data_IF_120242486717
#
_entry.id   IF_120242486717
#
_cell.length_a   1.000
_cell.length_b   1.000
_cell.length_c   1.000
_cell.angle_alpha   90.00
_cell.angle_beta   90.00
_cell.angle_gamma   90.00
#
_symmetry.space_group_name_H-M   'P 1'
#
loop_
_entity.id
_entity.type
_entity.pdbx_description
1 polymer ?
#
# COMPACT_ATOMS: atom_id res chain seq x y z
N UNK A 1 98.31 61.82 -27.80
CA UNK A 1 97.73 59.86 -26.80
C UNK A 1 96.91 60.18 -26.50
N UNK A 2 95.83 59.53 -26.94
CA UNK A 2 94.65 59.82 -26.23
C UNK A 2 94.45 58.88 -24.94
N UNK A 3 93.58 58.99 -23.89
CA UNK A 3 93.32 58.37 -22.75
C UNK A 3 92.69 56.72 -22.72
N UNK A 4 93.15 56.12 -22.26
CA UNK A 4 92.57 54.88 -22.12
C UNK A 4 91.12 54.86 -21.76
N UNK A 5 90.15 53.86 -22.21
CA UNK A 5 89.10 53.51 -21.79
C UNK A 5 88.83 51.59 -21.88
N UNK A 6 88.00 51.66 -20.68
CA UNK A 6 87.68 49.92 -20.58
C UNK A 6 86.04 50.51 -20.07
N UNK A 7 85.46 49.36 -21.00
CA UNK A 7 83.83 49.00 -20.90
C UNK A 7 83.71 47.45 -20.40
N UNK A 8 82.58 47.40 -19.70
CA UNK A 8 82.00 45.81 -18.78
C UNK A 8 80.74 45.87 -19.53
N UNK A 9 80.72 44.54 -20.17
CA UNK A 9 79.00 43.65 -20.03
C UNK A 9 78.46 43.84 -18.91
N UNK A 10 77.77 43.93 -19.25
CA UNK A 10 76.19 43.88 -18.42
C UNK A 10 75.48 42.34 -18.07
N UNK A 11 75.31 42.33 -16.84
CA UNK A 11 73.76 41.18 -16.64
C UNK A 11 72.51 41.52 -17.21
N UNK A 12 71.71 40.98 -17.89
CA UNK A 12 69.96 41.20 -18.00
C UNK A 12 69.82 39.97 -17.22
N UNK A 13 68.52 40.28 -16.81
CA UNK A 13 67.54 38.97 -16.62
C UNK A 13 66.74 38.28 -17.88
N UNK A 14 67.05 37.08 -18.06
CA UNK A 14 66.28 36.78 -19.05
C UNK A 14 67.42 36.29 -20.25
N UNK A 15 68.45 36.91 -20.49
CA UNK A 15 69.47 37.19 -21.82
C UNK A 15 70.86 36.63 -21.36
N UNK A 16 71.29 36.32 -22.37
CA UNK A 16 72.78 35.98 -22.25
C UNK A 16 73.72 36.60 -23.10
N UNK A 17 74.88 36.34 -22.76
CA UNK A 17 75.80 37.37 -23.43
C UNK A 17 76.52 36.43 -24.69
N UNK A 18 76.07 37.04 -26.11
CA UNK A 18 76.56 36.22 -26.74
C UNK A 18 78.31 36.63 -27.94
N UNK A 19 78.31 38.31 -27.37
CA UNK A 19 79.42 38.52 -28.54
C UNK A 19 79.24 39.56 -28.32
N UNK A 20 80.39 40.49 -29.43
CA UNK A 20 80.10 41.93 -29.18
C UNK A 20 79.84 42.22 -31.00
N UNK A 21 79.06 43.47 -31.41
CA UNK A 21 78.60 43.64 -32.50
C UNK A 21 79.85 43.86 -33.67
N UNK A 22 79.95 43.01 -34.83
CA UNK A 22 80.76 42.93 -35.97
C UNK A 22 81.11 44.41 -35.83
N UNK A 23 80.59 45.49 -36.08
CA UNK A 23 80.76 46.82 -36.35
C UNK A 23 81.27 47.49 -35.14
N UNK A 24 81.13 46.67 -34.06
CA UNK A 24 81.79 47.44 -32.46
C UNK A 24 83.18 48.01 -32.25
N UNK A 25 83.36 48.67 -31.60
CA UNK A 25 84.35 49.23 -31.34
C UNK A 25 85.17 48.09 -30.31
N UNK A 26 86.21 48.02 -29.88
CA UNK A 26 87.11 47.18 -29.60
C UNK A 26 86.40 47.73 -27.56
N UNK A 27 86.41 46.71 -26.97
CA UNK A 27 85.76 47.03 -25.10
C UNK A 27 87.18 48.17 -24.78
N UNK A 28 88.27 47.82 -25.03
CA UNK A 28 89.48 48.13 -24.39
C UNK A 28 90.11 48.74 -25.28
N UNK A 29 90.68 50.19 -25.62
CA UNK A 29 91.44 50.89 -26.27
C UNK A 29 92.01 52.53 -25.84
N UNK A 30 92.40 52.65 -26.75
CA UNK A 30 92.64 54.61 -26.63
C UNK A 30 91.60 55.59 -27.14
N UNK A 31 91.24 56.26 -26.23
CA UNK A 31 90.50 57.49 -27.24
C UNK A 31 91.14 58.17 -28.26
N UNK A 32 90.74 58.00 -29.49
CA UNK A 32 90.80 58.97 -30.85
C UNK A 32 89.97 59.90 -31.57
N UNK A 33 90.39 60.93 -32.35
CA UNK A 33 89.52 61.70 -32.90
C UNK A 33 88.26 61.03 -33.43
N UNK A 34 86.94 61.57 -33.53
CA UNK A 34 85.77 60.73 -33.57
C UNK A 34 84.61 60.27 -32.05
N UNK A 35 83.53 59.45 -32.61
CA UNK A 35 83.10 58.61 -31.80
C UNK A 35 83.18 57.20 -31.95
N UNK A 36 83.27 56.64 -30.67
CA UNK A 36 83.19 55.30 -30.45
C UNK A 36 82.27 54.60 -30.04
N UNK A 37 81.89 53.23 -30.43
CA UNK A 37 80.41 52.76 -30.15
C UNK A 37 80.80 51.44 -29.69
N UNK A 38 80.92 51.37 -28.07
CA UNK A 38 81.08 49.72 -28.02
C UNK A 38 79.91 48.94 -27.79
N UNK A 39 79.21 47.99 -28.52
CA UNK A 39 78.42 47.27 -28.57
C UNK A 39 77.91 46.08 -28.02
N UNK A 40 77.93 45.50 -26.80
CA UNK A 40 77.47 44.35 -26.54
C UNK A 40 75.67 43.75 -26.45
N UNK A 41 76.00 42.13 -27.41
CA UNK A 41 75.09 41.44 -28.38
C UNK A 41 74.67 40.70 -27.56
N UNK A 42 73.68 40.37 -27.05
CA UNK A 42 72.77 39.84 -25.96
C UNK A 42 71.55 38.87 -26.97
N UNK A 43 71.64 37.31 -26.71
CA UNK A 43 70.06 37.15 -26.92
C UNK A 43 69.34 36.25 -25.98
N UNK A 44 68.10 36.37 -26.04
CA UNK A 44 67.45 35.71 -24.70
C UNK A 44 67.23 34.59 -24.56
N UNK A 45 67.33 34.04 -23.34
CA UNK A 45 67.75 32.84 -23.22
C UNK A 45 66.04 32.26 -23.11
N UNK A 46 66.32 30.83 -23.67
CA UNK A 46 65.31 30.52 -23.99
C UNK A 46 64.12 29.78 -22.95
N UNK A 47 62.73 30.33 -23.49
CA UNK A 47 61.97 29.50 -21.99
C UNK A 47 62.05 28.46 -22.37
N UNK A 48 61.49 27.83 -20.84
CA UNK A 48 61.39 26.74 -20.83
C UNK A 48 59.74 26.88 -20.41
N UNK A 49 59.12 25.75 -21.14
CA UNK A 49 57.71 25.15 -20.61
C UNK A 49 57.27 25.00 -19.60
N UNK A 50 56.47 25.53 -18.81
CA UNK A 50 56.18 24.71 -17.44
C UNK A 50 54.84 23.86 -18.33
N UNK A 51 55.12 22.67 -17.51
CA UNK A 51 54.55 21.85 -17.41
C UNK A 51 52.87 21.60 -17.21
N UNK A 52 52.23 21.46 -18.69
CA UNK A 52 50.91 22.04 -18.30
C UNK A 52 50.37 20.51 -17.22
N UNK A 53 49.81 21.03 -16.41
CA UNK A 53 48.61 19.76 -15.47
C UNK A 53 47.55 19.52 -15.97
N UNK A 54 47.58 18.23 -16.41
CA UNK A 54 46.43 17.88 -16.30
C UNK A 54 45.40 17.63 -15.84
N UNK A 55 44.13 17.50 -15.79
CA UNK A 55 42.79 17.77 -15.25
C UNK A 55 41.81 16.18 -15.79
N UNK A 56 41.16 16.21 -14.86
CA UNK A 56 40.03 15.59 -14.81
C UNK A 56 38.92 15.89 -13.91
N UNK A 57 37.74 15.24 -13.95
CA UNK A 57 36.66 15.43 -12.95
C UNK A 57 35.91 13.95 -12.60
N UNK A 58 35.13 13.89 -11.52
CA UNK A 58 34.66 12.57 -11.13
C UNK A 58 33.47 13.16 -10.55
N UNK A 59 32.44 12.48 -10.73
CA UNK A 59 30.70 12.82 -10.47
C UNK A 59 30.22 11.41 -10.04
N UNK A 60 29.25 11.12 -8.73
CA UNK A 60 28.49 10.33 -9.04
C UNK A 60 27.06 10.47 -8.78
N UNK A 61 26.21 9.34 -8.94
CA UNK A 61 24.54 9.18 -9.01
C UNK A 61 24.24 7.98 -8.15
N UNK A 62 23.05 7.79 -8.26
CA UNK A 62 22.26 6.98 -7.77
C UNK A 62 20.89 6.51 -8.31
N UNK A 63 21.13 4.60 -8.62
CA UNK A 63 19.93 4.69 -9.42
C UNK A 63 19.25 3.65 -8.72
N UNK A 64 18.10 3.11 -9.20
CA UNK A 64 17.52 1.94 -8.76
C UNK A 64 17.75 1.17 -10.38
N UNK A 65 17.82 -0.33 -10.10
CA UNK A 65 18.32 -1.41 -11.06
C UNK A 65 17.20 -1.37 -12.47
N UNK A 66 16.25 -0.62 -12.51
CA UNK A 66 14.90 -0.18 -13.36
C UNK A 66 15.25 1.30 -13.78
N UNK A 67 16.25 1.58 -13.55
CA UNK A 67 16.70 2.80 -14.29
C UNK A 67 16.38 4.40 -13.87
N UNK A 68 15.63 4.48 -12.84
CA UNK A 68 14.99 5.54 -12.13
C UNK A 68 15.83 6.13 -11.05
N UNK A 69 15.77 7.65 -11.16
CA UNK A 69 17.07 8.31 -10.60
C UNK A 69 16.76 8.29 -8.88
N UNK A 70 17.69 7.71 -8.12
CA UNK A 70 17.46 8.22 -6.73
C UNK A 70 17.48 9.65 -6.51
N UNK A 71 19.34 10.04 -6.83
CA UNK A 71 19.51 11.43 -6.38
C UNK A 71 20.24 11.54 -7.66
N UNK A 72 20.30 12.67 -8.19
CA UNK A 72 20.81 13.10 -9.57
C UNK A 72 22.70 13.28 -9.49
N UNK A 73 23.05 13.54 -10.36
CA UNK A 73 24.73 13.79 -10.55
C UNK A 73 25.27 14.80 -9.39
N UNK A 74 26.18 14.10 -8.77
CA UNK A 74 26.90 15.12 -7.59
C UNK A 74 28.66 15.08 -8.10
N UNK A 75 28.92 16.68 -8.43
CA UNK A 75 30.75 16.36 -8.62
C UNK A 75 31.29 16.09 -7.53
N UNK A 76 32.01 14.73 -7.22
CA UNK A 76 32.98 14.53 -6.30
C UNK A 76 34.19 15.41 -6.34
N UNK A 77 35.22 15.82 -7.99
CA UNK A 77 36.04 16.16 -7.96
C UNK A 77 35.85 17.35 -9.76
N UNK A 78 35.90 18.84 -9.58
CA UNK A 78 35.76 19.34 -10.78
C UNK A 78 37.46 19.91 -11.32
N UNK A 79 37.59 19.45 -12.18
CA UNK A 79 38.90 19.78 -13.14
C UNK A 79 40.22 19.19 -12.26
N UNK A 80 40.31 18.58 -11.42
CA UNK A 80 41.43 18.33 -10.24
C UNK A 80 42.48 17.63 -10.93
N UNK A 81 43.74 18.00 -10.67
CA UNK A 81 44.84 17.59 -11.50
C UNK A 81 45.04 15.58 -11.08
N UNK A 82 45.01 15.20 -12.28
CA UNK A 82 45.35 13.66 -12.82
C UNK A 82 46.27 13.59 -11.22
N UNK A 83 45.89 12.11 -11.15
CA UNK A 83 46.33 11.52 -9.60
C UNK A 83 45.99 12.16 -7.93
N UNK A 84 45.24 12.53 -7.86
CA UNK A 84 44.40 13.21 -6.94
C UNK A 84 43.11 12.11 -7.27
N UNK A 85 43.28 11.59 -5.72
CA UNK A 85 42.61 10.28 -4.96
C UNK A 85 40.65 11.02 -4.80
N UNK A 86 40.34 10.37 -5.26
CA UNK A 86 38.85 10.11 -5.36
C UNK A 86 37.79 9.35 -4.46
N UNK A 87 36.94 9.47 -3.43
CA UNK A 87 36.14 8.29 -2.91
C UNK A 87 34.88 9.03 -2.94
N UNK A 88 33.92 8.08 -2.76
CA UNK A 88 31.93 8.01 -3.45
C UNK A 88 31.70 6.89 -2.10
N UNK A 89 30.64 7.50 -1.37
CA UNK A 89 30.20 6.61 -0.48
C UNK A 89 28.82 6.05 -1.12
N UNK A 90 28.33 4.78 -0.34
CA UNK A 90 27.12 4.72 -0.22
C UNK A 90 25.75 5.24 0.79
N UNK A 91 24.64 5.22 -0.14
CA UNK A 91 23.48 6.29 0.67
C UNK A 91 22.81 5.15 1.12
N UNK A 92 21.66 5.78 2.11
CA UNK A 92 20.87 4.77 2.57
C UNK A 92 19.29 5.43 2.10
N UNK A 93 18.56 4.89 1.18
CA UNK A 93 16.98 5.61 0.67
C UNK A 93 15.85 4.79 1.47
N UNK A 94 15.20 5.52 1.61
CA UNK A 94 13.57 4.18 2.19
C UNK A 94 13.47 3.56 1.47
N UNK A 95 13.02 2.57 1.78
CA UNK A 95 12.41 1.27 1.13
C UNK A 95 13.07 1.02 -0.66
N UNK A 96 14.57 1.06 0.00
CA UNK A 96 15.68 0.24 -1.60
C UNK A 96 17.04 -0.05 -0.42
N UNK A 97 17.21 -1.58 -1.18
CA UNK A 97 18.68 -1.76 -0.13
C UNK A 97 19.66 -1.46 -1.67
N UNK A 98 21.07 -1.69 -1.51
CA UNK A 98 22.02 -1.36 -2.11
C UNK A 98 21.81 -2.88 -3.30
N UNK A 99 22.29 -3.05 -4.64
CA UNK A 99 22.83 -3.98 -4.81
C UNK A 99 24.02 -4.53 -5.39
N UNK A 100 24.41 -2.98 -5.59
CA UNK A 100 26.14 -2.80 -6.35
C UNK A 100 26.16 -2.14 -7.45
N UNK A 101 27.39 -2.08 -7.81
CA UNK A 101 27.33 -0.70 -8.80
C UNK A 101 27.41 -1.24 -10.06
N UNK A 102 26.64 0.09 -11.14
CA UNK A 102 26.57 -0.30 -12.29
C UNK A 102 27.44 -1.02 -13.24
N UNK A 103 27.50 -1.92 -14.04
CA UNK A 103 28.08 -2.18 -15.12
C UNK A 103 29.35 -1.70 -15.86
N UNK A 104 28.32 -0.10 -15.79
CA UNK A 104 29.42 1.23 -16.90
C UNK A 104 29.85 1.81 -15.56
N UNK A 105 29.91 1.63 -14.49
CA UNK A 105 30.45 2.61 -13.68
C UNK A 105 32.03 2.60 -13.40
N UNK A 106 32.66 3.67 -13.24
CA UNK A 106 33.77 3.82 -12.04
C UNK A 106 33.75 3.25 -11.30
N UNK A 107 34.78 2.83 -10.60
CA UNK A 107 35.50 2.43 -9.15
C UNK A 107 35.18 3.72 -8.38
N UNK A 108 34.57 3.00 -7.10
CA UNK A 108 33.99 4.23 -6.07
C UNK A 108 35.54 4.69 -5.70
N UNK A 109 36.62 4.42 -5.65
CA UNK A 109 37.53 4.78 -4.85
C UNK A 109 38.62 4.99 -6.16
N UNK A 110 39.69 5.70 -6.39
CA UNK A 110 40.46 5.98 -7.18
C UNK A 110 41.08 7.67 -7.43
N UNK A 111 41.84 7.79 -8.50
CA UNK A 111 42.63 8.58 -8.73
C UNK A 111 42.05 9.22 -10.19
N UNK A 112 41.56 10.43 -10.31
CA UNK A 112 41.36 11.61 -11.28
C UNK A 112 42.72 11.16 -12.42
N UNK A 113 41.63 10.55 -13.55
CA UNK A 113 42.55 10.30 -14.88
C UNK A 113 41.69 11.83 -15.74
N UNK A 114 42.64 12.01 -16.87
CA UNK A 114 42.28 12.64 -17.49
C UNK A 114 40.99 12.58 -17.98
N UNK A 115 40.27 13.40 -18.24
CA UNK A 115 38.50 13.08 -18.76
C UNK A 115 37.40 12.94 -17.29
N UNK A 116 36.44 12.63 -17.63
CA UNK A 116 35.38 12.80 -16.28
C UNK A 116 34.91 11.11 -16.16
N UNK A 117 35.33 10.62 -15.00
CA UNK A 117 34.78 9.41 -14.27
C UNK A 117 33.55 9.68 -13.63
N UNK A 118 32.55 8.64 -14.14
CA UNK A 118 31.06 8.47 -13.33
C UNK A 118 30.69 7.21 -12.54
N UNK A 119 30.58 7.20 -11.34
CA UNK A 119 30.36 6.65 -10.54
C UNK A 119 28.98 6.62 -10.27
N UNK A 120 28.43 4.99 -10.09
CA UNK A 120 26.93 4.94 -10.19
C UNK A 120 26.78 3.92 -9.28
N UNK A 121 26.21 4.12 -8.10
CA UNK A 121 25.62 3.09 -7.30
C UNK A 121 24.22 2.49 -7.41
N UNK A 122 23.73 1.26 -7.45
CA UNK A 122 22.21 0.93 -8.25
C UNK A 122 21.83 0.00 -7.03
N UNK A 123 20.34 0.68 -6.60
CA UNK A 123 19.41 0.37 -5.88
C UNK A 123 18.49 -0.75 -6.43
N UNK A 124 17.73 -1.45 -5.37
CA UNK A 124 16.75 -2.48 -5.54
C UNK A 124 15.53 -1.82 -4.71
N UNK A 125 14.09 -1.48 -4.91
CA UNK A 125 13.28 -1.24 -4.19
C UNK A 125 12.74 -2.76 -3.39
N UNK A 126 13.09 -2.15 -1.86
CA UNK A 126 12.19 -2.92 -0.75
C UNK A 126 10.95 -2.97 -1.41
N UNK A 127 10.29 -4.87 -1.81
CA UNK A 127 8.83 -5.38 -1.33
C UNK A 127 9.02 -5.31 -0.06
N UNK A 128 7.86 -4.99 0.54
CA UNK A 128 6.77 -4.85 1.69
C UNK A 128 6.03 -5.92 0.85
N UNK A 129 5.86 -7.37 1.70
CA UNK A 129 4.87 -8.09 1.39
C UNK A 129 3.62 -7.09 1.75
N UNK A 130 2.86 -7.52 0.83
CA UNK A 130 1.10 -6.67 0.95
C UNK A 130 0.82 -7.64 2.17
N UNK A 131 0.08 -7.11 3.13
CA UNK A 131 -0.65 -7.86 4.05
C UNK A 131 -1.54 -8.17 3.29
N UNK A 132 -2.35 -9.59 3.36
CA UNK A 132 -3.10 -10.29 2.38
C UNK A 132 -4.34 -9.94 3.18
N UNK A 133 -5.58 -9.44 2.92
CA UNK A 133 -6.57 -9.09 3.82
C UNK A 133 -8.13 -10.07 3.41
N UNK A 134 -8.72 -9.86 4.42
CA UNK A 134 -10.10 -10.66 4.42
C UNK A 134 -11.33 -10.03 5.13
N UNK A 135 -12.21 -10.27 5.08
CA UNK A 135 -13.44 -9.81 5.75
C UNK A 135 -14.69 -11.11 6.40
N UNK A 136 -15.43 -10.83 6.86
CA UNK A 136 -16.24 -12.27 7.19
C UNK A 136 -17.37 -10.90 7.74
N UNK A 137 -18.29 -12.13 7.44
CA UNK A 137 -19.59 -11.30 8.13
C UNK A 137 -20.84 -12.66 8.44
N UNK A 138 -21.93 -11.79 8.83
CA UNK A 138 -22.76 -13.18 9.41
C UNK A 138 -24.08 -12.43 8.83
N UNK A 139 -25.26 -13.72 8.81
CA UNK A 139 -26.49 -13.60 8.80
C UNK A 139 -27.26 -14.26 8.97
N UNK A 140 -28.74 -14.05 9.59
CA UNK A 140 -29.37 -14.85 10.02
C UNK A 140 -30.95 -15.04 9.46
N UNK A 141 -31.36 -15.93 8.85
CA UNK A 141 -31.96 -16.41 7.80
C UNK A 141 -33.31 -17.65 8.10
N UNK A 142 -34.30 -17.68 7.78
CA UNK A 142 -35.32 -18.55 7.70
C UNK A 142 -35.23 -20.28 6.82
N UNK A 143 -35.51 -20.87 6.81
CA UNK A 143 -35.78 -22.01 6.12
C UNK A 143 -36.30 -22.18 4.42
N UNK A 144 -37.13 -20.85 4.49
CA UNK A 144 -37.64 -20.30 3.58
C UNK A 144 -36.71 -18.92 3.07
N UNK A 145 -35.48 -18.73 3.44
CA UNK A 145 -34.86 -17.38 2.94
C UNK A 145 -34.88 -16.32 2.96
N UNK A 146 -36.16 -16.08 4.05
CA UNK A 146 -36.48 -15.09 4.66
C UNK A 146 -35.37 -14.32 5.59
N UNK A 147 -34.70 -13.03 6.19
CA UNK A 147 -33.82 -12.51 6.16
C UNK A 147 -34.37 -11.92 7.99
N UNK A 148 -34.08 -12.57 8.73
CA UNK A 148 -34.77 -12.29 10.48
C UNK A 148 -33.72 -11.28 10.62
N UNK A 149 -32.38 -10.69 10.48
CA UNK A 149 -31.31 -9.83 10.96
C UNK A 149 -30.38 -9.62 9.68
N UNK A 150 -30.66 -8.17 9.20
CA UNK A 150 -29.78 -8.07 8.22
C UNK A 150 -28.09 -8.06 8.77
N UNK A 151 -27.29 -8.45 7.66
CA UNK A 151 -25.38 -9.05 7.44
C UNK A 151 -25.17 -8.04 9.00
N UNK A 152 -24.30 -8.59 9.36
CA UNK A 152 -22.99 -7.39 10.45
C UNK A 152 -21.96 -8.09 10.13
N UNK A 153 -20.85 -7.31 10.02
CA UNK A 153 -19.69 -7.62 9.50
C UNK A 153 -18.57 -8.38 10.81
N UNK A 154 -18.31 -8.96 11.13
CA UNK A 154 -17.62 -9.42 12.38
C UNK A 154 -16.44 -8.90 12.36
N UNK A 155 -15.30 -8.85 10.92
CA UNK A 155 -14.49 -8.62 10.83
C UNK A 155 -14.20 -8.07 9.24
N UNK A 156 -13.53 -6.96 9.01
CA UNK A 156 -13.73 -5.97 8.12
C UNK A 156 -12.49 -5.42 7.67
N UNK A 157 -11.56 -6.32 6.05
CA UNK A 157 -10.47 -6.08 5.57
C UNK A 157 -9.33 -5.90 6.53
N UNK A 158 -9.11 -7.30 7.52
CA UNK A 158 -8.10 -7.59 8.29
C UNK A 158 -7.10 -8.05 7.95
N UNK A 159 -5.91 -8.52 8.28
CA UNK A 159 -4.76 -9.27 7.85
C UNK A 159 -5.47 -11.08 8.12
N UNK A 160 -5.25 -11.95 6.47
CA UNK A 160 -4.85 -12.82 6.97
C UNK A 160 -4.75 -13.67 7.65
N UNK A 161 -5.56 -14.74 8.76
CA UNK A 161 -5.23 -15.57 9.67
C UNK A 161 -5.05 -15.55 11.07
N UNK A 162 -6.09 -13.91 11.18
CA UNK A 162 -6.79 -13.43 12.63
C UNK A 162 -8.32 -14.00 12.56
N UNK A 163 -8.00 -14.51 14.05
CA UNK A 163 -9.21 -15.41 14.30
C UNK A 163 -10.61 -14.75 14.29
N UNK A 164 -12.03 -15.41 14.25
CA UNK A 164 -13.17 -14.44 13.94
C UNK A 164 -14.11 -15.90 14.67
N UNK A 165 -15.00 -15.85 15.16
CA UNK A 165 -16.09 -16.38 15.93
C UNK A 165 -17.30 -15.47 15.60
N UNK A 166 -18.44 -16.07 15.33
CA UNK A 166 -19.61 -15.86 15.20
C UNK A 166 -20.92 -16.59 16.47
N UNK A 167 -21.70 -16.52 17.00
CA UNK A 167 -22.89 -16.42 17.56
C UNK A 167 -23.98 -17.14 17.23
N UNK A 168 -24.76 -18.06 17.22
CA UNK A 168 -26.66 -18.41 17.57
C UNK A 168 -27.18 -17.10 18.10
N UNK A 169 -28.42 -16.90 17.69
CA UNK A 169 -29.28 -15.81 18.31
C UNK A 169 -30.35 -16.30 18.46
N UNK A 170 -31.18 -15.82 19.60
CA UNK A 170 -32.43 -16.25 19.86
C UNK A 170 -33.53 -15.30 18.94
N UNK A 171 -34.39 -15.86 18.16
CA UNK A 171 -35.56 -15.10 17.57
C UNK A 171 -36.89 -15.40 18.21
N UNK A 172 -37.63 -14.43 18.30
CA UNK A 172 -39.17 -14.84 19.12
C UNK A 172 -39.83 -15.75 17.66
N UNK A 173 -40.14 -17.03 18.38
CA UNK A 173 -41.22 -17.53 17.84
C UNK A 173 -40.43 -18.67 16.45
N UNK A 174 -39.33 -18.47 16.38
CA UNK A 174 -38.29 -19.48 15.53
C UNK A 174 -37.43 -19.98 16.63
N UNK A 175 -36.69 -21.79 16.36
CA UNK A 175 -35.66 -22.41 16.61
C UNK A 175 -34.95 -22.66 15.61
N UNK A 176 -33.77 -22.50 15.94
CA UNK A 176 -32.49 -22.81 15.37
C UNK A 176 -32.42 -24.11 14.58
N UNK A 177 -32.22 -24.27 13.67
CA UNK A 177 -32.13 -25.44 12.55
C UNK A 177 -30.93 -26.04 11.98
N UNK A 178 -30.13 -25.41 12.19
CA UNK A 178 -28.54 -25.55 11.76
C UNK A 178 -27.62 -24.34 10.90
N UNK A 179 -26.82 -24.21 9.97
CA UNK A 179 -25.92 -24.01 9.42
C UNK A 179 -26.19 -24.09 8.10
N UNK A 180 -26.47 -22.81 7.44
CA UNK A 180 -26.70 -22.75 5.38
C UNK A 180 -25.71 -24.10 4.79
N UNK A 181 -25.73 -24.78 3.80
CA UNK A 181 -25.30 -25.44 3.37
C UNK A 181 -23.88 -24.64 2.19
N UNK A 182 -24.03 -23.86 2.09
CA UNK A 182 -23.25 -23.49 1.66
C UNK A 182 -22.18 -22.05 2.38
N UNK A 183 -22.51 -22.09 4.23
CA UNK A 183 -22.16 -20.93 5.09
C UNK A 183 -20.41 -21.55 5.27
N UNK A 184 -19.72 -20.56 5.23
CA UNK A 184 -18.32 -20.87 5.76
C UNK A 184 -18.74 -20.70 7.86
N UNK A 185 -17.73 -21.73 7.81
CA UNK A 185 -17.77 -22.18 9.83
C UNK A 185 -18.15 -21.17 10.26
N UNK A 186 -18.62 -21.25 11.57
CA UNK A 186 -18.94 -20.13 12.58
C UNK A 186 -17.30 -19.55 13.40
N UNK A 187 -16.54 -20.80 13.12
CA UNK A 187 -15.47 -20.29 14.08
C UNK A 187 -14.00 -20.61 12.88
N UNK A 188 -13.38 -19.87 12.40
CA UNK A 188 -12.31 -19.99 12.01
C UNK A 188 -10.83 -19.00 12.01
N UNK A 189 -10.22 -18.82 10.94
CA UNK A 189 -9.43 -17.89 11.13
C UNK A 189 -9.83 -17.18 9.38
N UNK A 190 -9.49 -15.68 9.49
CA UNK A 190 -10.00 -14.94 7.97
C UNK A 190 -9.15 -15.49 7.27
N UNK A 191 -9.54 -15.34 5.74
CA UNK A 191 -8.89 -16.37 4.45
C UNK A 191 -9.00 -14.97 3.46
N UNK A 192 -8.18 -14.96 2.61
CA UNK A 192 -7.94 -14.04 1.40
C UNK A 192 -9.93 -13.59 0.96
N UNK A 193 -10.12 -12.41 1.00
CA UNK A 193 -11.63 -12.47 0.28
C UNK A 193 -12.46 -12.10 1.16
N UNK A 194 -13.70 -12.33 1.20
CA UNK A 194 -14.96 -12.43 1.96
C UNK A 194 -15.48 -13.83 2.61
N UNK A 195 -15.82 -14.39 3.84
CA UNK A 195 -16.71 -15.06 4.55
C UNK A 195 -17.78 -15.17 4.60
N UNK A 196 -19.07 -16.01 4.90
CA UNK A 196 -20.09 -15.81 4.67
C UNK A 196 -20.70 -16.55 5.81
N UNK A 197 -20.81 -16.40 7.18
CA UNK A 197 -21.94 -17.30 7.78
C UNK A 197 -22.57 -17.03 7.95
N UNK A 198 -23.74 -18.08 8.32
CA UNK A 198 -25.08 -18.10 7.99
C UNK A 198 -26.01 -18.68 8.72
N UNK A 199 -27.10 -18.66 9.55
CA UNK A 199 -27.55 -19.49 10.75
C UNK A 199 -28.80 -19.29 10.63
N UNK A 200 -29.43 -20.41 10.37
CA UNK A 200 -30.55 -20.67 9.81
C UNK A 200 -32.03 -21.44 10.66
N UNK A 201 -32.87 -20.32 10.75
CA UNK A 201 -34.15 -20.85 11.66
C UNK A 201 -35.44 -21.13 11.13
N UNK A 202 -36.58 -21.86 12.05
CA UNK A 202 -37.62 -22.65 11.55
C UNK A 202 -38.51 -21.70 12.14
N UNK A 203 -39.69 -21.35 11.56
CA UNK A 203 -40.36 -21.22 12.61
C UNK A 203 -41.74 -21.62 13.39
N UNK A 204 -41.69 -21.61 14.72
CA UNK A 204 -42.46 -22.00 15.59
C UNK A 204 -44.01 -22.19 15.04
N UNK A 205 -44.25 -23.88 14.87
CA UNK A 205 -45.98 -23.74 14.69
C UNK A 205 -46.72 -23.88 16.28
N UNK A 206 -47.50 -23.09 16.67
CA UNK A 206 -48.44 -23.24 17.78
C UNK A 206 -49.28 -24.10 16.46
N UNK A 207 -49.88 -25.26 17.43
CA UNK A 207 -51.40 -25.96 16.90
C UNK A 207 -51.65 -25.36 17.43
N UNK A 208 -52.82 -25.01 16.52
CA UNK A 208 -54.47 -24.21 15.82
C UNK A 208 -55.06 -24.84 16.50
N UNK A 209 -55.88 -24.11 18.04
CA UNK A 209 -56.64 -24.82 18.65
C UNK A 209 -58.21 -25.01 17.76
N UNK A 210 -58.66 -26.30 17.30
CA UNK A 210 -60.06 -26.73 16.29
C UNK A 210 -61.25 -26.13 17.63
N UNK A 211 -62.10 -25.20 16.83
CA UNK A 211 -62.91 -24.57 17.72
C UNK A 211 -64.32 -25.33 17.04
N UNK A 212 -65.23 -25.18 18.00
CA UNK A 212 -66.14 -25.66 17.38
C UNK A 212 -67.73 -24.68 18.27
N UNK A 213 -69.25 -24.96 17.88
CA UNK A 213 -69.93 -24.47 18.80
C UNK A 213 -71.03 -25.46 18.43
N UNK A 214 -71.98 -25.45 19.88
CA UNK A 214 -73.21 -26.15 20.29
C UNK A 214 -74.00 -25.13 20.56
N UNK A 215 -75.25 -25.70 19.79
CA UNK A 215 -76.41 -24.61 19.82
C UNK A 215 -77.52 -25.88 20.01
N UNK A 216 -78.63 -25.49 20.58
CA UNK A 216 -79.60 -26.35 20.86
C UNK A 216 -81.24 -25.69 20.72
N UNK A 217 -82.19 -26.97 20.24
CA UNK A 217 -83.05 -26.61 19.65
C UNK A 217 -84.77 -27.06 19.67
N UNK A 218 -85.24 -26.88 20.28
CA UNK A 218 -86.74 -27.23 20.57
C UNK A 218 -88.02 -27.58 19.36
N UNK A 219 -88.10 -29.03 19.17
CA UNK A 219 -89.51 -28.82 17.95
C UNK A 219 -89.95 -30.21 18.46
N UNK A 220 -91.65 -29.98 18.19
CA UNK A 220 -92.48 -31.30 18.04
C UNK A 220 -92.04 -32.12 17.15
N UNK A 221 -92.55 -33.32 17.39
CA UNK A 221 -92.68 -34.33 16.29
C UNK A 221 -93.03 -34.21 14.65
N UNK A 222 -93.66 -33.30 14.67
CA UNK A 222 -94.26 -32.99 13.09
C UNK A 222 -93.34 -31.73 13.35
N UNK A 223 -92.45 -31.27 13.69
CA UNK A 223 -91.46 -30.51 12.96
C UNK A 223 -91.06 -28.81 13.21
N UNK A 224 -92.50 -28.58 14.19
CA UNK A 224 -93.08 -26.98 15.00
C UNK A 224 -91.42 -26.99 15.95
N UNK A 225 -91.24 -25.52 15.31
CA UNK A 225 -90.16 -25.01 16.60
C UNK A 225 -91.06 -23.91 17.60
N UNK A 226 -90.76 -24.75 18.38
CA UNK A 226 -91.10 -24.48 20.10
C UNK A 226 -90.57 -23.18 20.75
N UNK A 227 -88.77 -22.96 20.31
CA UNK A 227 -88.05 -21.93 21.04
C UNK A 227 -86.64 -22.00 19.72
N UNK A 228 -86.69 -20.68 19.69
CA UNK A 228 -85.70 -20.83 18.29
C UNK A 228 -83.74 -21.28 19.12
N UNK A 229 -83.32 -21.37 17.99
CA UNK A 229 -81.83 -21.35 17.89
C UNK A 229 -81.35 -21.01 19.01
N UNK A 230 -80.60 -21.73 20.08
CA UNK A 230 -79.77 -21.13 20.78
C UNK A 230 -78.57 -21.22 20.93
N UNK A 231 -77.61 -20.40 21.02
CA UNK A 231 -75.89 -21.05 21.34
C UNK A 231 -76.35 -21.48 23.10
N UNK A 232 -75.39 -22.43 23.66
CA UNK A 232 -74.63 -23.23 23.94
C UNK A 232 -73.31 -22.73 24.68
N UNK A 233 -72.79 -22.61 23.49
CA UNK A 233 -71.24 -22.59 23.61
C UNK A 233 -70.71 -22.36 22.34
N UNK A 234 -69.84 -21.53 21.96
CA UNK A 234 -69.76 -20.20 20.76
C UNK A 234 -68.04 -20.05 20.61
N UNK A 235 -67.55 -20.99 19.53
CA UNK A 235 -66.15 -20.79 19.37
C UNK A 235 -65.29 -21.54 20.23
N UNK A 236 -65.79 -22.48 20.99
CA UNK A 236 -65.06 -22.92 21.99
C UNK A 236 -64.12 -24.26 21.30
N UNK A 237 -63.17 -24.76 22.29
CA UNK A 237 -62.01 -25.47 21.92
C UNK A 237 -62.95 -27.02 21.51
N UNK A 238 -62.51 -27.55 20.61
CA UNK A 238 -63.07 -29.08 20.22
C UNK A 238 -62.78 -30.15 21.54
N UNK A 239 -63.55 -30.72 21.83
CA UNK A 239 -63.59 -31.43 23.51
C UNK A 239 -64.27 -31.01 24.56
N UNK A 240 -64.02 -29.70 24.68
CA UNK A 240 -64.66 -28.71 25.74
C UNK A 240 -66.31 -29.07 26.31
N UNK A 241 -66.91 -29.67 27.16
CA UNK A 241 -67.72 -30.26 27.83
C UNK A 241 -69.26 -29.32 27.72
N UNK A 242 -70.27 -29.82 27.31
CA UNK A 242 -71.26 -28.78 27.29
C UNK A 242 -72.34 -29.72 27.98
N UNK A 243 -73.10 -28.95 28.49
CA UNK A 243 -74.79 -29.75 28.98
C UNK A 243 -75.64 -28.42 28.64
N UNK A 244 -76.55 -29.60 27.59
CA UNK A 244 -78.06 -28.84 28.03
C UNK A 244 -79.00 -29.67 28.66
N UNK A 245 -80.06 -28.42 29.10
CA UNK A 245 -81.03 -29.07 29.79
C UNK A 245 -82.52 -29.28 29.13
N UNK A 246 -83.22 -30.23 30.06
CA UNK A 246 -84.40 -30.41 29.45
C UNK A 246 -85.74 -29.55 29.99
N UNK A 247 -85.74 -29.17 28.39
CA UNK A 247 -87.15 -27.74 28.79
C UNK A 247 -88.35 -28.04 28.89
N UNK A 248 -89.33 -27.76 29.91
CA UNK A 248 -90.75 -28.00 29.80
C UNK A 248 -91.58 -26.91 28.99
N UNK A 249 -92.28 -27.45 27.94
CA UNK A 249 -93.61 -26.19 27.53
C UNK A 249 -94.93 -26.70 27.70
N UNK A 250 -95.87 -25.97 27.91
CA UNK A 250 -97.12 -25.96 28.71
C UNK A 250 -97.94 -26.85 27.33
N UNK A 251 -98.45 -27.67 27.91
CA UNK A 251 -99.04 -28.25 26.74
C UNK A 251 -98.64 -29.68 26.15
N UNK A 252 -97.03 -29.75 26.37
CA UNK A 252 -95.86 -30.60 25.90
C UNK A 252 -95.02 -31.80 26.89
N UNK A 253 -95.15 -33.30 26.17
CA UNK A 253 -93.82 -33.47 27.22
C UNK A 253 -92.96 -34.12 26.48
N UNK A 254 -91.89 -35.05 27.04
CA UNK A 254 -90.87 -35.09 25.80
C UNK A 254 -90.39 -36.28 25.55
N UNK A 255 -90.12 -36.35 24.02
CA UNK A 255 -90.22 -37.77 23.49
C UNK A 255 -89.30 -37.98 23.63
N UNK A 256 -88.10 -37.22 23.38
CA UNK A 256 -86.31 -37.95 22.67
C UNK A 256 -85.56 -36.70 22.02
N UNK A 257 -84.84 -36.85 22.11
CA UNK A 257 -83.57 -36.33 21.16
C UNK A 257 -84.29 -36.39 19.23
N UNK A 258 -84.16 -35.84 18.90
CA UNK A 258 -84.22 -35.32 17.10
C UNK A 258 -83.18 -36.55 16.55
N UNK A 259 -83.42 -37.01 15.86
CA UNK A 259 -82.22 -38.11 14.93
C UNK A 259 -81.30 -37.44 14.10
N UNK A 260 -81.34 -35.90 13.80
CA UNK A 260 -80.36 -35.01 13.51
C UNK A 260 -79.55 -34.38 14.66
N UNK A 261 -79.82 -34.42 16.02
CA UNK A 261 -78.85 -34.50 16.98
C UNK A 261 -77.56 -34.66 17.19
N UNK A 262 -76.74 -34.17 17.10
CA UNK A 262 -75.30 -34.74 17.03
C UNK A 262 -74.89 -35.56 18.49
N UNK A 263 -74.49 -36.40 19.06
CA UNK A 263 -74.54 -37.50 19.68
C UNK A 263 -73.08 -37.38 20.52
#
# INVERSE_FOLDING_TARGET
VGEAYTTEEKSFDGYHFVGMDKTSDSANGKVTEGDKHVVYVYEKNPETPTPEVKKGSVDVKYVTTDGKVLEDVTKVKDNAPVGEAYTTEEKSFDGYHFVGMDKTSDSANGKVTEGDKHVVYVYEKDVTPEVKKGSVDVKYVTTDGKVLEDVTKVKDNVPVGEAYTTEEKSFDGYHFVGMDKISDSANGKVTEGDKHVVYVYEKDVTPEVKKGSVDVKYVTTDGKVLEDVTKVKDNAPVGEAYTTEEKSFDGYHFVGMDKTSDS
#
